data_IF_521773494303
#
_entry.id   IF_521773494303
#
_cell.length_a   1.000
_cell.length_b   1.000
_cell.length_c   1.000
_cell.angle_alpha   90.00
_cell.angle_beta   90.00
_cell.angle_gamma   90.00
#
_symmetry.space_group_name_H-M   'P 1'
#
loop_
_entity.id
_entity.type
_entity.pdbx_description
1 polymer ?
#
# COMPACT_ATOMS: atom_id res chain seq x y z
N UNK A 1 -27.38 -12.64 26.22
CA UNK A 1 -26.66 -11.84 25.22
C UNK A 1 -26.59 -13.03 24.44
N UNK A 2 -28.10 -12.44 23.58
CA UNK A 2 -28.27 -13.42 22.60
C UNK A 2 -27.85 -13.77 21.57
N UNK A 3 -27.76 -14.67 21.02
CA UNK A 3 -27.27 -15.60 19.50
C UNK A 3 -27.32 -14.65 18.37
N UNK A 4 -28.40 -13.51 18.46
CA UNK A 4 -28.67 -12.51 16.89
C UNK A 4 -27.66 -11.70 17.13
N UNK A 5 -27.20 -10.54 18.46
CA UNK A 5 -26.79 -9.69 18.36
C UNK A 5 -24.89 -10.34 18.52
N UNK A 6 -24.64 -11.28 18.27
CA UNK A 6 -23.59 -11.87 18.14
C UNK A 6 -23.23 -12.28 16.78
N UNK A 7 -24.45 -12.16 16.17
CA UNK A 7 -24.17 -12.70 14.62
C UNK A 7 -24.36 -10.94 14.00
N UNK A 8 -24.76 -10.13 14.24
CA UNK A 8 -24.87 -8.80 13.93
C UNK A 8 -23.76 -7.97 13.44
N UNK A 9 -22.99 -8.29 15.26
CA UNK A 9 -21.38 -7.43 15.58
C UNK A 9 -20.57 -8.30 14.45
N UNK A 10 -20.29 -9.99 13.95
CA UNK A 10 -19.52 -10.08 13.36
C UNK A 10 -19.92 -10.09 11.95
N UNK A 11 -21.00 -10.21 11.22
CA UNK A 11 -21.54 -9.43 10.11
C UNK A 11 -21.15 -8.36 9.59
N UNK A 12 -21.20 -7.02 10.72
CA UNK A 12 -20.80 -6.24 10.57
C UNK A 12 -18.93 -5.63 10.90
N UNK A 13 -18.57 -6.65 11.81
CA UNK A 13 -16.91 -6.45 11.61
C UNK A 13 -16.59 -7.53 9.83
N UNK A 14 -17.20 -8.50 9.71
CA UNK A 14 -16.73 -9.16 8.34
C UNK A 14 -17.02 -7.83 7.27
N UNK A 15 -18.02 -7.13 7.33
CA UNK A 15 -18.15 -5.79 6.31
C UNK A 15 -17.63 -4.80 6.58
N UNK A 16 -16.93 -4.47 7.40
CA UNK A 16 -15.77 -3.00 8.08
C UNK A 16 -14.27 -3.68 7.26
N UNK A 17 -14.36 -5.29 7.22
CA UNK A 17 -13.07 -5.89 6.73
C UNK A 17 -12.81 -6.14 5.44
N UNK A 18 -13.17 -5.66 4.21
CA UNK A 18 -13.03 -5.85 3.38
C UNK A 18 -12.23 -4.81 2.33
N UNK A 19 -10.72 -4.22 2.00
CA UNK A 19 -10.77 -2.98 1.21
C UNK A 19 -11.48 -3.78 -0.07
N UNK A 20 -11.58 -2.65 -0.82
CA UNK A 20 -12.29 -2.10 -2.13
C UNK A 20 -11.59 -3.59 -3.24
N UNK A 21 -12.34 -4.07 -4.04
CA UNK A 21 -11.59 -5.41 -4.83
C UNK A 21 -10.52 -4.61 -5.51
N UNK A 22 -10.72 -2.92 -6.04
CA UNK A 22 -10.06 -2.45 -6.05
C UNK A 22 -8.53 -2.48 -5.55
N UNK A 23 -8.36 -2.13 -4.01
CA UNK A 23 -7.47 -1.89 -3.31
C UNK A 23 -6.75 -3.55 -3.40
N UNK A 24 -7.03 -4.77 -3.11
CA UNK A 24 -6.76 -5.80 -3.38
C UNK A 24 -6.18 -5.95 -4.53
N UNK A 25 -6.85 -5.45 -5.72
CA UNK A 25 -6.06 -5.39 -7.15
C UNK A 25 -4.46 -4.87 -6.75
N UNK A 26 -4.71 -3.93 -6.70
CA UNK A 26 -3.46 -3.05 -6.46
C UNK A 26 -1.96 -3.48 -5.56
N UNK A 27 -2.45 -4.02 -4.45
CA UNK A 27 -1.64 -4.75 -3.36
C UNK A 27 -1.37 -6.09 -4.14
N UNK A 28 -2.09 -6.69 -4.93
CA UNK A 28 -1.53 -8.02 -5.07
C UNK A 28 -0.66 -7.88 -7.09
N UNK A 29 -0.86 -6.47 -7.58
CA UNK A 29 0.17 -5.78 -8.68
C UNK A 29 1.36 -5.32 -7.90
N UNK A 30 1.53 -4.45 -6.75
CA UNK A 30 2.31 -4.31 -6.07
C UNK A 30 3.65 -5.52 -5.67
N UNK A 31 3.16 -6.30 -4.92
CA UNK A 31 3.73 -7.33 -4.53
C UNK A 31 4.41 -8.53 -5.69
N UNK A 32 3.33 -8.21 -6.55
CA UNK A 32 4.25 -9.21 -7.79
C UNK A 32 4.97 -8.45 -8.11
N UNK A 33 5.17 -7.00 -8.14
CA UNK A 33 6.04 -6.35 -8.92
C UNK A 33 7.59 -6.46 -7.77
N UNK A 34 7.48 -6.10 -6.27
CA UNK A 34 8.31 -6.62 -5.59
C UNK A 34 9.03 -7.63 -5.87
N UNK A 35 8.07 -8.99 -6.11
CA UNK A 35 9.15 -10.54 -6.13
C UNK A 35 9.68 -10.39 -7.40
N UNK A 36 9.36 -9.68 -8.35
CA UNK A 36 10.08 -9.40 -9.70
C UNK A 36 11.16 -9.34 -9.58
N UNK A 37 11.24 -7.81 -9.54
CA UNK A 37 12.54 -6.90 -8.44
C UNK A 37 13.55 -7.32 -7.71
N UNK A 38 13.11 -8.70 -6.66
CA UNK A 38 14.18 -9.77 -5.79
C UNK A 38 14.19 -10.60 -7.03
N UNK A 39 13.44 -11.03 -7.64
CA UNK A 39 14.03 -12.32 -8.42
C UNK A 39 14.80 -12.11 -9.06
N UNK A 40 15.07 -10.87 -10.28
CA UNK A 40 16.38 -10.12 -11.21
C UNK A 40 16.94 -9.24 -10.55
N UNK A 41 17.35 -8.72 -9.18
CA UNK A 41 18.01 -8.25 -8.67
C UNK A 41 18.98 -9.37 -8.01
N UNK A 42 18.05 -10.16 -7.19
CA UNK A 42 18.58 -11.03 -5.96
C UNK A 42 18.54 -9.99 -4.44
N UNK A 43 19.87 -10.01 -3.57
CA UNK A 43 20.21 -9.36 -2.73
C UNK A 43 21.46 -9.05 -2.70
N UNK A 44 22.06 -7.62 -2.08
CA UNK A 44 22.96 -7.20 -2.15
C UNK A 44 22.83 -5.84 -2.68
N UNK A 45 21.89 -5.27 -3.25
CA UNK A 45 22.40 -3.44 -3.46
C UNK A 45 21.61 -2.90 -2.43
N UNK A 46 21.84 -1.39 -2.71
CA UNK A 46 21.89 -0.17 -1.63
C UNK A 46 20.14 0.03 -1.98
N UNK A 47 19.65 0.32 -1.26
CA UNK A 47 17.67 0.41 -0.87
C UNK A 47 17.37 1.32 -1.93
N UNK A 48 18.10 2.82 -2.60
CA UNK A 48 17.67 3.32 -3.57
C UNK A 48 17.88 2.45 -4.73
N UNK A 49 18.25 1.46 -5.13
CA UNK A 49 18.62 0.56 -6.32
C UNK A 49 17.50 -0.36 -6.41
N UNK A 50 17.10 -1.05 -5.32
CA UNK A 50 15.45 -1.77 -5.09
C UNK A 50 14.52 -0.61 -5.80
N UNK A 51 14.55 0.60 -4.88
CA UNK A 51 13.26 1.94 -5.32
C UNK A 51 13.52 1.97 -6.68
N UNK A 52 14.48 2.35 -6.83
CA UNK A 52 14.62 2.81 -8.77
C UNK A 52 13.77 1.35 -9.92
N UNK A 53 14.28 0.09 -9.07
CA UNK A 53 13.82 -1.12 -9.87
C UNK A 53 11.90 -1.42 -9.69
N UNK A 54 11.75 -0.80 -8.45
CA UNK A 54 10.66 -1.04 -8.10
C UNK A 54 10.11 -0.03 -9.08
N UNK A 55 10.19 1.13 -9.16
CA UNK A 55 9.30 2.28 -9.81
C UNK A 55 9.56 1.87 -11.22
N UNK A 56 10.53 1.11 -11.53
CA UNK A 56 10.17 0.89 -13.40
C UNK A 56 9.95 -0.22 -13.52
N UNK A 57 9.55 -1.20 -12.57
CA UNK A 57 8.77 -2.16 -12.41
C UNK A 57 7.29 -1.92 -12.44
N UNK A 58 6.53 -0.95 -11.55
CA UNK A 58 5.14 -0.24 -11.65
C UNK A 58 5.03 0.09 -12.88
N UNK A 59 6.02 0.97 -13.87
CA UNK A 59 5.91 1.82 -15.18
C UNK A 59 5.83 0.96 -16.00
N UNK A 60 6.40 -0.13 -16.17
CA UNK A 60 6.48 -1.57 -16.63
C UNK A 60 4.61 -2.20 -16.60
N UNK A 61 4.64 -2.36 -15.51
CA UNK A 61 3.60 -2.84 -15.19
C UNK A 61 2.08 -1.99 -15.39
N UNK A 62 2.45 -0.82 -15.81
CA UNK A 62 1.26 0.27 -15.47
C UNK A 62 0.60 0.61 -14.29
N UNK A 63 1.11 0.59 -13.21
CA UNK A 63 0.79 0.24 -12.00
C UNK A 63 0.92 2.08 -11.77
N UNK A 64 -0.41 2.79 -11.17
CA UNK A 64 -0.39 4.19 -10.89
C UNK A 64 0.44 4.33 -9.33
N UNK A 65 1.16 5.13 -9.66
CA UNK A 65 2.01 5.18 -8.21
C UNK A 65 2.40 7.40 -8.55
N UNK A 66 3.23 7.50 -6.79
CA UNK A 66 3.80 8.07 -6.78
C UNK A 66 4.98 8.16 -5.83
N UNK A 67 6.12 8.27 -6.58
CA UNK A 67 7.10 8.08 -5.87
C UNK A 67 7.77 9.06 -4.69
N UNK A 68 8.47 9.19 -3.90
CA UNK A 68 8.83 10.01 -2.76
C UNK A 68 7.72 10.83 -2.66
N UNK A 69 6.67 10.59 -1.87
CA UNK A 69 5.25 11.23 -1.75
C UNK A 69 5.44 12.06 -0.39
N UNK A 70 5.00 13.18 0.04
CA UNK A 70 4.99 14.37 0.95
C UNK A 70 3.53 13.90 1.52
N UNK A 71 3.30 13.47 2.68
CA UNK A 71 1.93 13.82 3.40
C UNK A 71 2.42 14.22 4.96
N UNK A 72 1.47 15.12 4.46
CA UNK A 72 1.44 16.10 6.09
C UNK A 72 0.90 14.92 7.65
N UNK A 73 1.86 15.06 8.08
CA UNK A 73 1.63 14.44 9.90
C UNK A 73 1.17 15.37 10.77
N UNK A 74 0.60 14.80 10.93
CA UNK A 74 -0.55 16.06 12.59
C UNK A 74 -0.46 15.01 13.75
N UNK A 75 -0.05 15.25 14.82
CA UNK A 75 0.31 14.91 16.45
C UNK A 75 -0.95 15.42 16.83
N UNK A 76 -2.14 14.79 17.26
CA UNK A 76 -3.52 14.91 18.39
C UNK A 76 -3.95 17.00 17.77
N UNK A 77 -4.06 16.52 16.18
CA UNK A 77 -4.60 17.39 15.67
C UNK A 77 -3.39 18.57 15.23
N UNK A 78 -2.22 18.70 15.83
CA UNK A 78 -1.21 19.81 15.53
C UNK A 78 -0.27 19.37 14.41
N UNK A 79 -0.21 20.27 13.14
CA UNK A 79 0.74 19.90 11.99
C UNK A 79 1.99 19.51 13.01
N UNK A 80 2.69 18.67 12.57
CA UNK A 80 4.41 18.42 12.97
C UNK A 80 5.19 18.54 11.90
N UNK A 81 4.80 18.66 10.86
CA UNK A 81 5.83 18.61 9.63
C UNK A 81 5.19 17.59 8.58
N UNK A 82 6.10 16.92 7.84
CA UNK A 82 5.72 15.71 6.66
C UNK A 82 6.50 14.57 6.59
N UNK A 83 6.07 13.86 6.03
CA UNK A 83 6.88 12.29 6.11
C UNK A 83 6.90 12.36 4.64
N UNK A 84 7.62 11.34 4.49
CA UNK A 84 8.02 10.79 2.64
C UNK A 84 7.78 9.41 2.91
N UNK A 85 6.94 9.21 1.86
CA UNK A 85 6.21 7.71 1.09
C UNK A 85 7.21 7.47 0.58
N UNK A 86 7.83 6.37 0.56
CA UNK A 86 8.42 5.73 -0.65
C UNK A 86 7.95 6.02 -2.16
N UNK A 87 6.40 5.18 -2.02
CA UNK A 87 5.56 5.08 -2.82
C UNK A 87 4.02 5.56 -2.04
N UNK A 88 3.28 6.31 -2.99
CA UNK A 88 2.02 6.02 -3.04
C UNK A 88 1.79 4.98 -4.41
N UNK A 89 0.36 4.13 -3.64
CA UNK A 89 -0.50 3.46 -5.38
C UNK A 89 -1.77 3.55 -5.06
N UNK A 90 -1.91 3.90 -6.84
CA UNK A 90 -3.16 4.39 -6.62
C UNK A 90 -3.79 5.91 -7.04
N UNK A 91 -4.84 6.27 -6.46
CA UNK A 91 -5.13 7.50 -6.57
C UNK A 91 -6.25 7.91 -5.49
N UNK A 92 -5.63 7.55 -4.13
CA UNK A 92 -6.61 7.83 -2.96
C UNK A 92 -6.11 8.56 -2.38
N UNK A 93 -6.33 10.12 -2.12
CA UNK A 93 -6.86 10.95 -0.92
C UNK A 93 -7.72 11.54 -0.40
#
# INVERSE_FOLDING_TARGET
>A
MNHEEAKETKEEERRMRRFSDEVERLAYGVIGAAIEVHRVLGAGFLERVYHQALATEFRLRGIPHKSKHLVAVNYKGYPIGEGELDFLVGDSF
#
